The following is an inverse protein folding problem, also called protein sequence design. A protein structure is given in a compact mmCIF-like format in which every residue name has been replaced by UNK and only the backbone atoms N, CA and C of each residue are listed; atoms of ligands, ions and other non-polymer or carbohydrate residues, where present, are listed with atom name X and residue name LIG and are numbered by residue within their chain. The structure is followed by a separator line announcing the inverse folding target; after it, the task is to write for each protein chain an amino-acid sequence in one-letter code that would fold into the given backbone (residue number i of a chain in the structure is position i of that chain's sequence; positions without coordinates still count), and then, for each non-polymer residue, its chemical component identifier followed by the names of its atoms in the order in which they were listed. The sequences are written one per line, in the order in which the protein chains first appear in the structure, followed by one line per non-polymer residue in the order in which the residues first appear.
data_IF_808627872189
#
_entry.id   IF_808627872189
#
_cell.length_a   1.000
_cell.length_b   1.000
_cell.length_c   1.000
_cell.angle_alpha   90.00
_cell.angle_beta   90.00
_cell.angle_gamma   90.00
#
_symmetry.space_group_name_H-M   'P 1'
#
loop_
_entity.id
_entity.type
_entity.pdbx_description
1 polymer ?
#
# COMPACT_ATOMS: atom_id res chain seq x y z
N UNK A 1 -20.52 8.27 7.78
CA UNK A 1 -19.12 7.67 8.64
C UNK A 1 -17.75 8.31 7.48
N UNK A 2 -18.17 7.32 5.90
CA UNK A 2 -16.76 7.72 4.87
C UNK A 2 -16.36 8.77 4.60
N UNK A 3 -18.15 9.87 4.23
CA UNK A 3 -18.03 11.19 4.15
C UNK A 3 -17.57 12.32 4.92
N UNK A 4 -17.89 12.07 6.53
CA UNK A 4 -17.39 12.51 7.96
C UNK A 4 -15.48 12.32 7.94
N UNK A 5 -15.10 11.22 7.64
CA UNK A 5 -13.51 10.66 7.34
C UNK A 5 -13.22 11.63 6.12
N UNK A 6 -13.91 11.82 4.65
CA UNK A 6 -13.33 12.25 4.20
C UNK A 6 -13.31 13.96 4.04
N UNK A 7 -14.25 14.72 5.04
CA UNK A 7 -14.04 16.49 5.55
C UNK A 7 -13.70 16.24 6.12
N UNK A 8 -13.15 15.28 7.72
CA UNK A 8 -12.29 15.67 8.59
C UNK A 8 -10.43 15.58 7.92
N UNK A 9 -10.36 14.74 6.72
CA UNK A 9 -9.05 14.61 6.25
C UNK A 9 -8.60 15.82 5.49
N UNK A 10 -9.95 16.29 4.07
CA UNK A 10 -9.70 17.86 3.66
C UNK A 10 -9.55 18.46 4.40
N UNK A 11 -9.96 18.98 5.36
CA UNK A 11 -9.90 19.72 6.25
C UNK A 11 -8.67 20.28 6.87
N UNK A 12 -7.70 19.08 7.03
CA UNK A 12 -5.62 18.94 6.81
C UNK A 12 -4.86 18.80 5.69
N UNK A 13 -5.75 19.11 4.74
CA UNK A 13 -5.21 19.09 3.95
C UNK A 13 -4.45 17.58 2.89
N UNK A 14 -5.69 16.55 3.48
CA UNK A 14 -5.79 14.82 3.05
C UNK A 14 -6.35 14.95 1.91
N UNK A 15 -5.89 13.72 1.03
CA UNK A 15 -6.73 13.45 0.07
C UNK A 15 -6.77 11.69 0.61
N UNK A 16 -8.26 11.56 0.88
CA UNK A 16 -8.41 9.98 1.05
C UNK A 16 -8.33 8.89 -0.32
N UNK A 17 -7.72 7.95 -0.22
CA UNK A 17 -8.09 6.94 -1.49
C UNK A 17 -9.22 5.95 -0.69
N UNK A 18 -10.74 6.40 -1.56
CA UNK A 18 -11.89 5.32 -0.93
C UNK A 18 -11.60 3.92 -1.18
N UNK A 19 -11.37 3.40 -2.46
CA UNK A 19 -11.09 1.99 -2.64
C UNK A 19 -9.82 1.44 -1.62
N UNK A 20 -8.91 1.99 -0.95
CA UNK A 20 -8.00 1.73 0.03
C UNK A 20 -8.79 1.26 1.78
N UNK A 21 -9.88 1.73 2.14
CA UNK A 21 -10.61 1.59 2.98
C UNK A 21 -10.68 -0.33 3.34
N UNK A 22 -10.43 -0.56 4.33
CA UNK A 22 -9.79 -2.19 4.90
C UNK A 22 -10.03 -1.95 6.29
N UNK A 23 -10.85 -3.57 6.35
CA UNK A 23 -10.88 -3.73 7.94
C UNK A 23 -10.27 -5.19 8.50
N UNK A 24 -9.58 -4.88 9.13
CA UNK A 24 -9.49 -6.04 9.84
C UNK A 24 -9.80 -6.91 10.34
N UNK A 25 -9.34 -8.29 11.02
CA UNK A 25 -9.91 -9.39 11.88
C UNK A 25 -10.20 -8.50 13.01
N UNK A 26 -8.83 -8.08 13.77
CA UNK A 26 -8.92 -7.25 14.79
C UNK A 26 -9.95 -5.86 15.05
N UNK A 27 -10.64 -5.38 14.02
CA UNK A 27 -11.48 -4.63 14.29
C UNK A 27 -10.88 -3.00 13.99
N UNK A 28 -9.65 -3.00 13.60
CA UNK A 28 -9.46 -1.89 13.05
C UNK A 28 -9.58 -1.71 11.78
N UNK A 29 -9.79 -0.48 11.20
CA UNK A 29 -9.83 0.07 9.88
C UNK A 29 -8.58 0.55 9.56
N UNK A 30 -8.27 0.00 8.47
CA UNK A 30 -6.78 0.81 8.09
C UNK A 30 -7.44 1.46 6.49
N UNK A 31 -6.51 2.31 6.50
CA UNK A 31 -7.16 3.10 4.94
C UNK A 31 -5.39 3.79 4.21
N UNK A 32 -5.58 4.20 2.99
CA UNK A 32 -4.05 5.47 2.32
C UNK A 32 -5.28 6.53 2.69
N UNK A 33 -3.93 7.54 2.70
CA UNK A 33 -4.53 9.06 2.21
C UNK A 33 -3.24 9.49 1.95
N UNK A 34 -2.91 10.51 1.32
CA UNK A 34 -1.95 11.35 0.67
C UNK A 34 -2.49 13.09 0.99
N UNK A 35 -0.75 13.40 1.23
CA UNK A 35 -0.87 14.76 1.96
C UNK A 35 0.42 15.55 1.24
N UNK A 36 0.26 16.63 0.06
CA UNK A 36 1.16 17.25 -0.74
C UNK A 36 1.61 15.64 -1.77
N UNK A 37 2.83 15.05 -1.95
CA UNK A 37 3.30 13.40 -2.77
C UNK A 37 3.64 13.00 -1.91
N UNK A 38 3.29 12.53 -0.45
CA UNK A 38 3.58 11.83 0.43
C UNK A 38 2.13 11.12 0.36
N UNK A 39 2.47 9.65 0.94
CA UNK A 39 1.07 9.08 1.18
C UNK A 39 1.23 8.28 2.31
N UNK A 40 0.17 7.91 3.49
CA UNK A 40 0.66 7.89 4.34
C UNK A 40 -0.65 6.27 4.51
N UNK A 41 -0.11 5.27 5.36
CA UNK A 41 -1.26 4.11 6.03
C UNK A 41 -2.11 4.90 7.30
N UNK A 42 -3.00 4.97 7.32
CA UNK A 42 -3.89 5.41 8.39
C UNK A 42 -4.48 4.37 9.14
N UNK A 43 -4.65 4.40 10.54
CA UNK A 43 -5.86 3.30 11.39
C UNK A 43 -6.42 4.14 12.00
N UNK A 44 -7.57 4.08 11.89
CA UNK A 44 -8.72 5.17 12.65
C UNK A 44 -9.02 4.19 14.57
N UNK A 45 -8.43 4.71 15.24
CA UNK A 45 -8.15 4.05 16.35
C UNK A 45 -9.35 4.02 17.73
N UNK A 46 -9.38 3.23 18.04
CA UNK A 46 -9.52 3.30 19.56
C UNK A 46 -7.85 2.35 20.49
N UNK A 47 -7.36 2.15 19.47
CA UNK A 47 -6.02 2.00 20.35
C UNK A 47 -5.48 0.68 18.87
N UNK A 48 -3.81 1.10 18.64
CA UNK A 48 -3.19 0.39 17.38
C UNK A 48 -2.62 -0.21 17.52
N UNK A 49 -3.71 -1.62 17.49
CA UNK A 49 -3.67 -3.37 18.24
C UNK A 49 -2.09 -3.73 17.18
N UNK A 50 -2.40 -3.28 15.86
CA UNK A 50 -0.83 -3.70 15.20
C UNK A 50 0.22 -3.35 15.25
N UNK A 51 0.52 -2.03 16.55
CA UNK A 51 1.65 -1.95 16.71
C UNK A 51 2.57 -0.80 15.90
N UNK A 52 2.30 -0.19 14.70
CA UNK A 52 2.82 0.44 13.74
C UNK A 52 3.22 1.52 14.50
N UNK A 53 4.86 2.04 14.32
CA UNK A 53 5.71 2.83 14.53
C UNK A 53 5.14 4.45 13.94
N UNK A 54 5.07 5.38 14.73
CA UNK A 54 4.45 6.48 14.08
C UNK A 54 6.00 7.25 13.30
N UNK A 55 5.85 8.16 12.35
CA UNK A 55 6.87 8.33 11.88
C UNK A 55 6.79 10.11 11.57
N UNK A 56 5.26 10.55 11.62
CA UNK A 56 4.67 11.99 12.20
C UNK A 56 3.74 12.28 13.45
N UNK A 57 3.29 13.01 13.60
CA UNK A 57 2.24 13.76 14.56
C UNK A 57 1.07 13.54 14.03
N UNK A 58 0.26 12.72 14.81
CA UNK A 58 -1.64 12.99 14.52
C UNK A 58 -2.03 14.24 13.94
N UNK A 59 -1.95 14.35 12.75
CA UNK A 59 -2.49 15.60 11.84
C UNK A 59 -4.37 15.90 12.10
N UNK A 60 -4.60 14.46 12.38
CA UNK A 60 -6.44 14.30 12.44
C UNK A 60 -6.28 13.42 13.83
N UNK A 61 -7.20 13.78 15.03
CA UNK A 61 -8.01 12.90 16.15
C UNK A 61 -8.16 11.88 15.74
N UNK A 62 -8.07 10.92 16.64
CA UNK A 62 -8.70 9.43 16.34
C UNK A 62 -7.89 8.70 14.91
N UNK A 63 -6.96 9.37 14.59
CA UNK A 63 -6.70 8.84 13.38
C UNK A 63 -4.99 8.97 13.35
N UNK A 64 -4.47 7.44 13.44
CA UNK A 64 -2.95 7.33 13.07
C UNK A 64 -2.24 7.52 11.89
N UNK A 65 -1.04 8.35 11.67
CA UNK A 65 -0.64 8.27 10.28
C UNK A 65 0.32 7.56 10.22
N UNK A 66 1.06 6.58 9.09
CA UNK A 66 1.91 5.71 9.56
C UNK A 66 2.97 5.62 7.91
N UNK A 67 4.23 6.18 7.85
CA UNK A 67 4.78 5.79 6.42
C UNK A 67 5.16 4.21 6.56
N UNK A 68 4.76 3.68 5.35
CA UNK A 68 5.05 2.00 4.60
C UNK A 68 6.49 2.00 5.06
N UNK A 69 7.60 2.01 6.12
CA UNK A 69 8.49 1.31 6.15
C UNK A 69 8.69 -0.04 6.08
N UNK A 70 9.69 -0.07 6.48
CA UNK A 70 10.22 -1.89 6.24
C UNK A 70 9.58 -2.73 7.27
N UNK A 71 9.47 -1.52 8.82
CA UNK A 71 9.38 -2.44 10.03
C UNK A 71 7.65 -2.44 10.29
N UNK A 72 7.24 -1.21 9.52
CA UNK A 72 5.67 -1.19 9.27
C UNK A 72 4.97 -2.53 8.31
N UNK A 73 5.67 -2.67 7.12
CA UNK A 73 5.63 -3.74 6.62
C UNK A 73 5.48 -4.56 7.26
N UNK A 74 6.21 -5.13 7.93
CA UNK A 74 6.71 -6.20 8.51
C UNK A 74 4.98 -6.69 9.09
N UNK A 75 4.49 -5.72 10.25
CA UNK A 75 3.71 -5.73 10.89
C UNK A 75 2.24 -5.64 10.39
N UNK A 76 2.14 -5.01 8.90
CA UNK A 76 0.94 -5.16 8.71
C UNK A 76 0.55 -6.32 7.53
N UNK A 77 1.93 -6.79 7.32
CA UNK A 77 1.56 -8.47 6.21
C UNK A 77 0.78 -9.37 7.14
N UNK A 78 1.01 -9.55 8.69
CA UNK A 78 0.71 -10.47 9.55
C UNK A 78 -1.02 -10.31 9.49
N UNK A 79 -1.73 -9.60 9.30
CA UNK A 79 -2.59 -8.56 9.66
C UNK A 79 -3.69 -8.26 8.44
N UNK A 80 -2.63 -8.22 7.09
CA UNK A 80 -3.01 -7.52 5.97
C UNK A 80 -2.71 -8.70 4.67
N UNK A 81 -3.48 -9.16 3.88
CA UNK A 81 -3.13 -10.27 2.57
C UNK A 81 -1.63 -9.63 1.67
N UNK A 82 -0.88 -8.64 2.14
CA UNK A 82 -0.29 -7.76 1.78
C UNK A 82 1.11 -8.33 1.17
N UNK A 83 1.41 -9.51 1.31
CA UNK A 83 2.70 -10.44 1.14
C UNK A 83 2.72 -10.75 -0.44
N UNK A 84 4.16 -10.87 -1.29
CA UNK A 84 3.66 -11.36 -2.73
C UNK A 84 3.76 -12.89 -2.44
N UNK A 85 2.94 -13.01 -3.42
CA UNK A 85 3.07 -14.60 -3.72
C UNK A 85 3.69 -15.46 -4.79
N UNK A 86 3.88 -17.09 -4.97
CA UNK A 86 4.60 -17.61 -5.78
C UNK A 86 3.14 -17.65 -6.75
N UNK A 87 3.96 -17.66 -8.19
CA UNK A 87 2.72 -17.62 -9.11
C UNK A 87 1.69 -18.87 -9.11
N UNK A 88 0.32 -18.90 -8.95
CA UNK A 88 -0.63 -19.65 -8.48
C UNK A 88 -1.78 -19.57 -9.92
N UNK A 89 -1.61 -18.98 -10.81
CA UNK A 89 -2.02 -18.49 -12.07
C UNK A 89 -1.55 -19.33 -13.44
N UNK A 90 -2.59 -20.21 -14.24
CA UNK A 90 -1.50 -20.37 -15.38
C UNK A 90 -0.66 -19.27 -16.43
N UNK A 91 -1.01 -18.14 -16.13
CA UNK A 91 -0.57 -16.88 -16.69
C UNK A 91 0.29 -15.70 -15.89
N UNK A 92 1.34 -15.83 -15.47
CA UNK A 92 1.52 -14.16 -14.94
C UNK A 92 1.89 -12.84 -16.05
N UNK A 93 1.48 -11.00 -15.50
CA UNK A 93 2.72 -10.04 -16.63
C UNK A 93 2.92 -9.62 -15.81
N UNK A 94 4.51 -8.86 -15.75
CA UNK A 94 5.20 -8.02 -15.07
C UNK A 94 5.47 -6.94 -15.49
N UNK A 95 4.70 -6.04 -14.43
CA UNK A 95 5.12 -4.89 -14.67
C UNK A 95 6.04 -3.68 -13.88
N UNK A 96 7.55 -4.18 -14.29
CA UNK A 96 8.23 -3.30 -13.46
C UNK A 96 8.17 -1.52 -13.45
N UNK A 97 8.31 -0.80 -12.11
CA UNK A 97 7.79 0.14 -11.87
C UNK A 97 8.95 0.77 -11.29
N UNK A 98 9.84 1.32 -12.47
CA UNK A 98 10.94 2.20 -11.80
C UNK A 98 10.69 3.50 -11.23
N UNK A 99 9.50 3.75 -10.82
CA UNK A 99 9.28 5.40 -10.46
C UNK A 99 8.91 5.31 -8.87
N UNK A 100 7.81 3.88 -8.93
CA UNK A 100 7.22 3.61 -7.49
C UNK A 100 5.81 4.36 -7.36
N UNK A 101 5.15 4.68 -8.85
CA UNK A 101 4.07 5.75 -9.00
C UNK A 101 2.64 5.31 -9.54
N UNK A 102 2.99 4.12 -10.55
CA UNK A 102 2.21 3.05 -11.25
C UNK A 102 1.82 2.31 -11.07
N UNK A 103 1.84 1.56 -9.77
CA UNK A 103 1.41 -0.01 -9.33
C UNK A 103 0.33 -0.19 -9.28
N UNK A 104 -0.46 1.31 -8.99
CA UNK A 104 -2.15 1.13 -8.81
C UNK A 104 -3.13 0.80 -9.54
N UNK A 105 -2.29 1.37 -10.84
CA UNK A 105 -2.92 1.67 -12.38
C UNK A 105 -2.84 0.11 -13.11
N UNK A 106 -1.60 -0.45 -12.82
CA UNK A 106 -1.39 -1.50 -13.27
C UNK A 106 -1.94 -2.65 -12.72
N UNK A 107 -2.82 -2.68 -11.28
CA UNK A 107 -3.27 -3.76 -10.89
C UNK A 107 -4.82 -3.30 -11.25
N UNK A 108 -4.89 -2.14 -11.53
CA UNK A 108 -6.86 -1.69 -11.25
C UNK A 108 -6.75 -2.59 -13.45
N UNK A 109 -5.69 -2.80 -14.32
CA UNK A 109 -5.76 -2.90 -15.57
C UNK A 109 -6.03 -4.49 -15.37
N UNK A 110 -4.79 -5.62 -14.46
CA UNK A 110 -4.45 -6.56 -14.61
C UNK A 110 -5.58 -7.27 -14.17
N UNK A 111 -6.44 -6.73 -12.84
CA UNK A 111 -7.28 -7.68 -12.44
C UNK A 111 -8.44 -7.45 -13.55
N UNK A 112 -8.65 -7.34 -14.12
CA UNK A 112 -9.66 -7.50 -15.50
C UNK A 112 -9.19 -9.08 -16.13
N UNK A 113 -8.11 -9.44 -16.02
CA UNK A 113 -7.68 -10.37 -16.77
C UNK A 113 -7.24 -11.33 -16.07
N UNK A 114 -7.12 -12.86 -16.74
CA UNK A 114 -6.97 -13.97 -15.60
C UNK A 114 -5.43 -14.11 -15.21
N UNK A 115 -4.54 -13.43 -14.93
CA UNK A 115 -3.23 -13.60 -14.74
C UNK A 115 -2.67 -13.17 -13.38
N UNK A 116 -2.15 -13.33 -13.39
CA UNK A 116 -1.08 -12.68 -11.72
C UNK A 116 -0.32 -11.95 -12.13
N UNK A 117 -0.69 -10.90 -11.26
CA UNK A 117 0.17 -9.32 -11.43
C UNK A 117 1.33 -9.71 -10.65
N UNK A 118 2.60 -9.15 -11.31
CA UNK A 118 4.00 -9.23 -11.12
C UNK A 118 4.34 -7.78 -10.58
N UNK A 119 3.88 -6.97 -9.55
CA UNK A 119 4.11 -5.63 -9.94
C UNK A 119 5.40 -5.19 -9.05
N UNK A 120 6.17 -6.29 -8.20
CA UNK A 120 7.46 -5.63 -7.67
C UNK A 120 8.36 -6.32 -8.81
N UNK A 121 8.52 -5.98 -10.02
CA UNK A 121 9.79 -6.33 -10.34
C UNK A 121 10.71 -5.46 -11.16
N UNK A 122 11.66 -5.62 -10.58
CA UNK A 122 13.47 -4.67 -10.97
C UNK A 122 14.32 -5.10 -11.58
N UNK A 123 14.99 -5.27 -12.63
CA UNK A 123 16.60 -6.35 -12.54
C UNK A 123 17.51 -5.45 -11.48
N UNK A 124 18.55 -6.00 -11.09
CA UNK A 124 19.69 -5.44 -10.68
C UNK A 124 20.14 -3.89 -11.60
N UNK A 125 20.04 -3.72 -12.50
CA UNK A 125 21.07 -3.01 -13.19
C UNK A 125 19.91 -1.51 -13.44
N UNK A 126 18.78 -2.00 -13.31
CA UNK A 126 17.71 -0.66 -13.02
C UNK A 126 17.50 -0.39 -11.74
N UNK A 127 18.08 -1.12 -10.53
CA UNK A 127 18.01 -0.45 -9.17
C UNK A 127 19.22 0.00 -9.27
N UNK A 128 20.18 -0.29 -9.73
CA UNK A 128 21.76 0.85 -9.83
C UNK A 128 21.38 2.07 -10.50
N UNK A 129 21.14 2.19 -11.18
CA UNK A 129 20.31 3.03 -12.03
C UNK A 129 19.50 4.28 -11.09
N UNK A 130 18.92 3.73 -10.55
CA UNK A 130 17.52 4.74 -9.98
C UNK A 130 18.37 5.18 -8.49
N UNK A 131 19.09 4.21 -8.07
CA UNK A 131 19.48 4.03 -6.66
C UNK A 131 18.22 3.26 -5.57
N UNK A 132 17.98 2.25 -5.69
CA UNK A 132 17.14 1.87 -5.70
C UNK A 132 17.37 0.29 -5.05
N UNK A 133 16.52 -0.25 -4.26
CA UNK A 133 16.53 -1.50 -3.48
C UNK A 133 15.38 -2.27 -4.23
N UNK A 134 15.24 -3.78 -3.97
CA UNK A 134 13.92 -4.61 -3.91
C UNK A 134 13.34 -4.30 -2.58
N UNK A 135 13.65 -3.85 -1.14
CA UNK A 135 12.87 -3.44 -0.53
C UNK A 135 12.17 -2.18 -1.15
N UNK A 136 13.03 -1.31 -1.52
CA UNK A 136 11.82 -0.04 -1.65
C UNK A 136 10.83 -0.66 -2.96
N UNK A 137 11.31 -1.24 -4.07
CA UNK A 137 10.68 -1.59 -4.85
C UNK A 137 9.16 -2.60 -4.21
N UNK A 138 9.45 -3.19 -3.57
CA UNK A 138 8.22 -3.69 -2.95
C UNK A 138 7.77 -3.35 -1.98
N UNK A 139 8.42 -2.19 -1.35
CA UNK A 139 7.30 -1.55 -0.57
C UNK A 139 6.48 -0.01 -1.27
N UNK A 140 6.59 0.23 -2.58
CA UNK A 140 6.20 0.90 -2.99
C UNK A 140 5.37 -0.01 -4.10
N UNK A 141 5.08 -1.19 -4.17
CA UNK A 141 3.74 -1.94 -4.52
C UNK A 141 3.18 -2.22 -3.75
N UNK A 142 3.26 -2.49 -2.41
CA UNK A 142 2.53 -2.62 -1.65
C UNK A 142 1.77 -1.39 -1.72
N UNK A 143 2.56 -0.29 -1.37
CA UNK A 143 1.52 1.21 -1.40
C UNK A 143 0.29 1.21 -2.79
N UNK A 144 1.02 0.43 -3.63
CA UNK A 144 0.12 0.62 -5.04
C UNK A 144 -1.21 0.11 -4.93
N UNK A 145 -0.65 -1.02 -3.79
CA UNK A 145 -1.54 -2.54 -3.98
C UNK A 145 -2.64 -1.92 -2.56
N UNK A 146 -2.31 -1.21 -1.68
CA UNK A 146 -2.90 -0.73 -0.29
C UNK A 146 -4.19 0.00 -1.31
N UNK A 147 -3.58 1.24 -2.25
CA UNK A 147 -4.40 2.62 -2.15
C UNK A 147 -5.54 1.68 -3.46
N UNK A 148 -5.21 1.12 -4.20
CA UNK A 148 -5.86 0.57 -5.70
C UNK A 148 -7.17 -0.17 -5.16
N UNK A 149 -6.92 -0.75 -3.25
CA UNK A 149 -7.94 -1.55 -3.00
C UNK A 149 -7.86 -2.95 -3.80
N UNK A 150 -6.83 -3.37 -4.51
CA UNK A 150 -6.64 -4.54 -4.65
C UNK A 150 -6.45 -5.72 -3.56
N UNK A 151 -7.24 -6.96 -4.10
CA UNK A 151 -6.97 -7.90 -2.69
C UNK A 151 -6.61 -8.83 -3.45
N UNK A 152 -6.08 -8.93 -4.73
CA UNK A 152 -6.24 -10.20 -4.83
C UNK A 152 -4.33 -10.94 -4.97
N UNK A 153 -4.37 -12.10 -5.06
CA UNK A 153 -2.67 -12.13 -4.72
C UNK A 153 -1.45 -11.41 -5.86
N UNK A 154 -0.68 -11.10 -5.82
CA UNK A 154 0.42 -10.48 -6.77
C UNK A 154 2.06 -11.32 -6.42
N UNK A 155 2.83 -10.64 -7.58
CA UNK A 155 4.07 -11.26 -7.43
C UNK A 155 5.23 -10.43 -7.05
N UNK A 156 6.38 -11.06 -6.61
CA UNK A 156 7.47 -9.91 -6.93
C UNK A 156 8.76 -10.66 -7.60
N UNK A 157 9.63 -10.08 -8.20
CA UNK A 157 10.60 -10.54 -9.40
C UNK A 157 11.88 -10.02 -9.20
N UNK A 158 13.00 -10.36 -8.91
CA UNK A 158 13.89 -9.90 -8.82
C UNK A 158 15.29 -10.24 -9.29
#
# INVERSE_FOLDING_TARGET
MIEELISALKGKGFCLYPKSIRKTEGGATIFVAKRGCEKFICVIEGSNPIGLSPEAAPAVENIGFYKLSWENYLKLKEVLPIAPSPCNKKASFGTGDRLGLVTAAHLDVLSRYPVLPVVAQQSPRELMKEHRTFKSVLLDAVMGLLESGYTGAFGADA
#
